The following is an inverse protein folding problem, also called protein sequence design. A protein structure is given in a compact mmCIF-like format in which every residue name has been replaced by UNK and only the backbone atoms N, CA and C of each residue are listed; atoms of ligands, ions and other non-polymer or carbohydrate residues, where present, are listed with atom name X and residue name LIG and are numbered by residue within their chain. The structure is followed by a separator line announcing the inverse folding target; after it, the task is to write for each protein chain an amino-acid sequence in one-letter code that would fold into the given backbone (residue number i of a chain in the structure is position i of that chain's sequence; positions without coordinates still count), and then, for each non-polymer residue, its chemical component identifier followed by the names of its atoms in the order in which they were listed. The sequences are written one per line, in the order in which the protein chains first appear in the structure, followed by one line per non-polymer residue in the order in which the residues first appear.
data_IF_450284638757
#
_entry.id   IF_450284638757
#
_cell.length_a   1.000
_cell.length_b   1.000
_cell.length_c   1.000
_cell.angle_alpha   90.00
_cell.angle_beta   90.00
_cell.angle_gamma   90.00
#
_symmetry.space_group_name_H-M   'P 1'
#
loop_
_entity.id
_entity.type
_entity.pdbx_description
1 polymer ?
#
# COMPACT_ATOMS: atom_id res chain seq x y z
N UNK A 1 0.97 28.26 -22.27
CA UNK A 1 2.12 27.94 -21.52
C UNK A 1 1.27 26.65 -20.17
N UNK A 2 1.64 25.70 -20.16
CA UNK A 2 1.42 25.06 -18.74
C UNK A 2 1.86 25.42 -17.92
N UNK A 3 1.51 26.38 -16.67
CA UNK A 3 2.76 26.75 -15.74
C UNK A 3 2.88 25.34 -15.24
N UNK A 4 3.92 24.83 -15.21
CA UNK A 4 4.98 23.66 -14.25
C UNK A 4 5.09 24.50 -13.02
N UNK A 5 3.55 23.92 -12.19
CA UNK A 5 3.18 24.20 -10.72
C UNK A 5 3.87 23.35 -9.84
N UNK A 6 4.97 22.40 -10.30
CA UNK A 6 5.45 21.39 -9.76
C UNK A 6 6.72 21.98 -8.57
N UNK A 7 5.67 21.94 -7.59
CA UNK A 7 6.51 22.21 -5.90
C UNK A 7 8.07 21.25 -6.21
N UNK A 8 9.09 22.34 -6.00
CA UNK A 8 10.33 21.74 -6.05
C UNK A 8 10.76 20.90 -4.31
N UNK A 9 10.34 19.83 -4.19
CA UNK A 9 10.73 19.28 -2.92
C UNK A 9 12.50 19.17 -2.70
N UNK A 10 12.65 19.63 -2.07
CA UNK A 10 13.94 19.48 -1.44
C UNK A 10 14.15 18.30 -0.49
N UNK A 11 14.92 17.05 -1.19
CA UNK A 11 14.62 15.86 -0.77
C UNK A 11 15.46 16.14 0.95
N UNK A 12 14.80 15.07 1.62
CA UNK A 12 14.87 15.12 3.29
C UNK A 12 16.45 14.76 3.38
N UNK A 13 17.05 15.03 4.41
CA UNK A 13 18.07 14.59 4.96
C UNK A 13 18.00 13.37 5.78
N UNK A 14 18.28 12.31 5.31
CA UNK A 14 18.59 11.00 6.01
C UNK A 14 17.67 10.26 7.10
N UNK A 15 17.16 11.33 8.07
CA UNK A 15 17.26 10.83 9.32
C UNK A 15 15.40 11.42 9.46
N UNK A 16 14.42 11.40 9.01
CA UNK A 16 12.99 10.68 9.59
C UNK A 16 13.12 9.31 8.73
N UNK A 17 13.98 8.70 9.82
CA UNK A 17 13.12 7.21 9.88
C UNK A 17 11.96 7.15 10.60
N UNK A 18 10.77 6.83 10.01
CA UNK A 18 9.62 6.34 10.64
C UNK A 18 10.60 4.96 11.78
N UNK A 19 10.90 4.48 13.07
CA UNK A 19 11.36 3.76 13.46
C UNK A 19 9.90 2.77 14.20
N UNK A 20 9.63 1.34 13.82
CA UNK A 20 9.24 0.84 14.45
C UNK A 20 9.81 0.12 15.47
N UNK A 21 9.62 0.89 16.48
CA UNK A 21 10.90 0.46 17.80
C UNK A 21 10.15 -0.78 18.29
N UNK A 22 10.47 -2.38 17.64
CA UNK A 22 10.10 -3.94 18.05
C UNK A 22 8.43 -3.61 18.39
N UNK A 23 7.72 -3.27 17.32
CA UNK A 23 6.62 -3.70 17.19
C UNK A 23 6.09 -4.97 17.01
N UNK A 24 5.90 -5.91 18.11
CA UNK A 24 5.82 -7.38 17.71
C UNK A 24 4.33 -7.48 18.00
N UNK A 25 3.19 -7.56 17.03
CA UNK A 25 2.54 -7.60 17.61
C UNK A 25 1.88 -9.20 16.83
N UNK A 26 1.08 -9.80 17.49
CA UNK A 26 0.71 -11.30 17.02
C UNK A 26 -0.98 -11.17 17.26
N UNK A 27 -1.53 -12.04 16.12
CA UNK A 27 -3.30 -11.95 16.13
C UNK A 27 -3.48 -12.80 17.59
N UNK A 28 -4.41 -12.10 18.05
CA UNK A 28 -4.81 -13.22 18.98
C UNK A 28 -6.16 -13.94 19.04
N UNK A 29 -7.20 -13.53 17.94
CA UNK A 29 -8.21 -14.07 17.63
C UNK A 29 -8.05 -15.36 16.41
N UNK A 30 -9.38 -16.17 16.86
CA UNK A 30 -9.23 -17.36 15.84
C UNK A 30 -9.50 -17.23 14.41
N UNK A 31 -8.52 -17.53 13.58
CA UNK A 31 -8.21 -17.34 11.96
C UNK A 31 -9.71 -17.41 11.11
N UNK A 32 -10.17 -17.06 10.62
CA UNK A 32 -11.52 -16.71 9.48
C UNK A 32 -11.66 -18.45 9.09
N UNK A 33 -12.93 -18.92 8.99
CA UNK A 33 -12.92 -20.06 8.34
C UNK A 33 -13.81 -19.62 6.43
N UNK A 34 -13.38 -20.00 5.41
CA UNK A 34 -13.94 -19.96 4.51
C UNK A 34 -14.76 -20.80 3.85
N UNK A 35 -16.02 -20.29 3.34
CA UNK A 35 -16.96 -21.11 2.75
C UNK A 35 -16.59 -21.53 1.18
N UNK A 36 -18.03 -22.14 0.15
CA UNK A 36 -17.58 -22.59 -0.90
C UNK A 36 -17.17 -21.61 -1.77
N UNK A 37 -18.29 -20.34 -1.77
CA UNK A 37 -18.24 -19.13 -2.49
C UNK A 37 -17.03 -18.52 -2.06
N UNK A 38 -16.30 -18.64 -1.52
CA UNK A 38 -15.18 -18.39 -1.18
C UNK A 38 -15.32 -16.75 0.11
N UNK A 39 -16.02 -16.75 0.40
CA UNK A 39 -16.34 -15.77 1.46
C UNK A 39 -15.50 -16.33 2.77
N UNK A 40 -15.19 -15.06 3.65
CA UNK A 40 -14.27 -15.38 4.64
C UNK A 40 -15.88 -15.18 6.19
N UNK A 41 -15.64 -16.11 7.51
CA UNK A 41 -16.47 -15.74 7.89
C UNK A 41 -15.45 -16.07 9.44
N UNK A 42 -15.89 -14.37 10.61
CA UNK A 42 -15.67 -14.66 11.67
C UNK A 42 -16.32 -14.69 12.45
N UNK A 43 -15.86 -15.94 13.58
CA UNK A 43 -16.88 -15.89 14.73
C UNK A 43 -17.40 -14.54 15.68
N UNK A 44 -16.27 -13.71 15.90
CA UNK A 44 -16.41 -12.75 16.65
C UNK A 44 -17.30 -11.90 15.89
N UNK A 45 -16.88 -11.62 14.48
CA UNK A 45 -17.75 -10.48 13.76
C UNK A 45 -18.05 -11.25 12.36
N UNK A 46 -19.34 -11.77 13.17
CA UNK A 46 -19.98 -12.49 11.60
C UNK A 46 -20.76 -11.75 10.50
N UNK A 47 -20.97 -10.30 10.86
CA UNK A 47 -21.53 -9.57 9.78
C UNK A 47 -20.46 -8.94 8.52
N UNK A 48 -18.77 -9.21 8.80
CA UNK A 48 -17.88 -9.43 8.26
C UNK A 48 -17.64 -10.05 7.26
N UNK A 49 -18.36 -9.62 5.76
CA UNK A 49 -18.41 -11.22 4.86
C UNK A 49 -17.09 -10.59 3.53
N UNK A 50 -16.20 -10.46 4.13
CA UNK A 50 -15.11 -10.03 2.94
C UNK A 50 -14.65 -11.47 2.19
N UNK A 51 -14.70 -11.34 0.72
CA UNK A 51 -14.37 -12.53 -0.37
C UNK A 51 -12.89 -12.68 -0.40
N UNK A 52 -11.92 -11.94 0.14
CA UNK A 52 -10.39 -11.75 -0.30
C UNK A 52 -9.79 -11.75 0.84
N UNK A 53 -9.06 -12.23 1.01
CA UNK A 53 -7.84 -11.87 2.02
C UNK A 53 -6.79 -10.71 2.09
N UNK A 54 -6.33 -9.85 3.03
CA UNK A 54 -5.21 -8.93 2.74
C UNK A 54 -3.89 -9.46 1.60
N UNK A 55 -3.67 -10.74 1.66
CA UNK A 55 -2.43 -11.31 1.15
C UNK A 55 -3.20 -11.44 -0.62
N UNK A 56 -4.31 -11.94 -0.92
CA UNK A 56 -4.75 -11.68 -1.96
C UNK A 56 -5.01 -10.72 -2.68
N UNK A 57 -5.40 -10.03 -1.88
CA UNK A 57 -5.40 -8.52 -2.69
C UNK A 57 -4.17 -7.45 -3.06
N UNK A 58 -2.81 -7.83 -2.46
CA UNK A 58 -1.28 -7.63 -2.90
C UNK A 58 -1.06 -7.98 -3.96
N UNK A 59 -1.48 -9.56 -4.18
CA UNK A 59 -1.65 -10.67 -5.38
C UNK A 59 -2.30 -9.96 -6.60
N UNK A 60 -3.27 -9.75 -6.44
CA UNK A 60 -4.09 -9.61 -7.38
C UNK A 60 -3.85 -7.79 -7.90
N UNK A 61 -2.36 -7.24 -7.13
CA UNK A 61 -2.20 -6.01 -7.46
C UNK A 61 -3.80 -5.12 -7.65
N UNK A 62 -4.38 -4.82 -6.55
CA UNK A 62 -5.49 -4.21 -6.27
C UNK A 62 -5.18 -2.45 -6.33
N UNK A 63 -4.17 -2.11 -6.36
CA UNK A 63 -3.82 -0.67 -5.89
C UNK A 63 -2.25 -0.19 -6.85
N UNK A 64 -2.35 -0.92 -8.14
CA UNK A 64 -1.34 -0.86 -9.17
C UNK A 64 -0.32 -0.75 -8.98
N UNK A 65 -0.13 -1.93 -7.83
CA UNK A 65 1.43 -2.54 -7.39
C UNK A 65 2.01 -1.54 -6.61
N UNK A 66 1.66 -0.72 -6.25
CA UNK A 66 2.39 0.50 -5.15
C UNK A 66 1.33 0.50 -3.78
N UNK A 67 2.08 -0.50 -2.76
CA UNK A 67 1.33 -0.01 -0.97
C UNK A 67 2.20 0.89 -0.49
N UNK A 68 3.00 1.25 -0.74
CA UNK A 68 4.93 1.65 -0.48
C UNK A 68 5.02 2.75 -1.06
N UNK A 69 4.02 3.88 -1.58
CA UNK A 69 4.75 4.77 -2.08
C UNK A 69 5.75 5.73 -1.50
N UNK A 70 6.60 6.49 -1.76
CA UNK A 70 6.76 7.42 -1.49
C UNK A 70 5.54 8.88 -1.24
N UNK A 71 5.66 9.23 -0.05
CA UNK A 71 4.85 10.12 0.42
C UNK A 71 5.59 11.99 0.85
N UNK A 72 4.25 12.41 0.58
CA UNK A 72 5.12 14.01 0.48
C UNK A 72 3.86 14.76 1.16
N UNK A 73 4.66 15.24 2.22
CA UNK A 73 4.00 16.26 2.90
C UNK A 73 4.31 17.92 3.10
N UNK A 74 3.03 18.31 2.48
CA UNK A 74 2.95 20.02 2.49
C UNK A 74 3.29 20.85 3.62
N UNK A 75 3.18 20.19 4.69
CA UNK A 75 3.21 20.76 6.42
C UNK A 75 4.51 20.92 6.84
N UNK A 76 5.32 19.81 5.85
CA UNK A 76 6.68 19.69 7.34
C UNK A 76 7.66 20.04 5.66
N UNK A 77 7.04 20.19 4.31
CA UNK A 77 8.05 20.93 3.07
C UNK A 77 8.58 19.43 3.06
N UNK A 78 8.88 17.92 3.23
CA UNK A 78 9.34 16.83 2.78
C UNK A 78 8.42 15.67 1.79
N UNK A 79 9.61 15.41 1.18
CA UNK A 79 9.21 13.81 0.33
C UNK A 79 10.32 12.75 1.31
N UNK A 80 9.20 11.63 1.78
CA UNK A 80 10.09 10.76 2.51
C UNK A 80 9.68 9.34 1.70
N UNK A 81 10.33 8.83 1.15
CA UNK A 81 10.51 7.17 0.76
C UNK A 81 10.49 6.45 1.88
N UNK A 82 9.10 5.60 1.75
CA UNK A 82 8.98 4.25 2.82
C UNK A 82 10.79 3.77 3.05
N UNK A 83 11.16 3.15 3.97
CA UNK A 83 11.87 2.91 3.99
C UNK A 83 12.30 1.62 3.09
N UNK A 84 13.47 1.04 2.60
CA UNK A 84 13.77 0.03 1.38
C UNK A 84 12.97 -1.41 2.15
N UNK A 85 12.64 -1.39 3.32
CA UNK A 85 12.32 -2.43 4.25
C UNK A 85 10.91 -2.66 5.12
N UNK A 86 10.19 -1.20 4.77
CA UNK A 86 9.01 -1.36 5.78
C UNK A 86 8.10 -2.28 5.02
N UNK A 87 8.04 -3.12 4.28
CA UNK A 87 7.09 -4.41 3.87
C UNK A 87 7.57 -5.44 4.43
N UNK A 88 9.10 -5.70 5.26
CA UNK A 88 9.24 -6.63 5.58
C UNK A 88 8.84 -7.17 6.99
N UNK A 89 7.98 -6.56 7.51
CA UNK A 89 6.95 -6.78 8.84
C UNK A 89 5.90 -7.37 8.20
N UNK A 90 5.14 -7.66 7.18
CA UNK A 90 3.97 -8.03 6.40
C UNK A 90 4.53 -9.60 6.62
N UNK A 91 3.60 -10.65 7.05
CA UNK A 91 3.37 -12.19 7.10
C UNK A 91 4.26 -12.29 6.07
N UNK A 92 5.49 -13.36 6.33
CA UNK A 92 6.35 -14.43 5.43
C UNK A 92 5.64 -14.88 4.63
N UNK A 93 4.72 -15.29 4.64
CA UNK A 93 3.64 -16.02 3.65
C UNK A 93 2.63 -15.25 2.60
N UNK A 94 2.50 -13.87 3.23
CA UNK A 94 2.24 -13.28 1.95
C UNK A 94 3.09 -12.50 1.05
N UNK A 95 4.68 -12.47 1.49
CA UNK A 95 5.75 -12.25 1.05
C UNK A 95 6.46 -13.18 -0.43
N UNK A 96 5.68 -14.61 0.07
CA UNK A 96 6.42 -16.07 -0.52
C UNK A 96 5.61 -15.66 -1.83
N UNK A 97 6.64 -15.78 -3.12
CA UNK A 97 6.81 -15.96 -4.48
C UNK A 97 6.07 -14.12 -4.88
N UNK A 98 6.29 -13.68 -4.21
CA UNK A 98 5.42 -11.93 -4.48
C UNK A 98 6.53 -11.36 -5.42
N UNK A 99 6.43 -10.39 -6.03
CA UNK A 99 7.54 -9.35 -6.98
C UNK A 99 7.28 -8.43 -6.25
N UNK A 100 7.96 -7.93 -5.17
CA UNK A 100 8.08 -6.86 -4.20
C UNK A 100 8.28 -5.65 -5.07
N UNK A 101 9.21 -5.72 -5.76
CA UNK A 101 9.31 -4.57 -6.53
C UNK A 101 7.60 -3.63 -7.67
N UNK A 102 7.32 -4.90 -8.14
CA UNK A 102 6.22 -4.75 -9.05
C UNK A 102 4.58 -4.72 -7.72
N UNK A 103 4.51 -5.18 -6.97
CA UNK A 103 3.34 -5.19 -6.32
C UNK A 103 2.97 -4.42 -4.62
N UNK A 104 4.55 -4.04 -4.33
CA UNK A 104 4.44 -3.64 -3.39
C UNK A 104 4.84 -1.84 -3.34
N UNK A 105 5.99 -1.54 -3.42
CA UNK A 105 7.19 -0.57 -4.13
C UNK A 105 6.41 -0.33 -5.51
N UNK A 106 6.10 -0.85 -5.92
CA UNK A 106 5.92 -0.04 -7.59
C UNK A 106 7.37 0.73 -8.02
N UNK A 107 8.20 0.07 -7.94
CA UNK A 107 9.76 0.77 -8.10
C UNK A 107 10.22 0.53 -9.88
N UNK A 108 9.41 -0.49 -10.85
CA UNK A 108 9.03 -0.09 -12.00
C UNK A 108 8.11 0.55 -12.40
N UNK A 109 7.31 1.09 -11.87
CA UNK A 109 6.71 2.34 -12.24
C UNK A 109 5.90 3.32 -11.31
N UNK A 110 6.45 4.62 -12.05
CA UNK A 110 6.31 5.88 -11.02
C UNK A 110 4.73 6.20 -11.12
N UNK A 111 3.69 5.86 -10.03
CA UNK A 111 2.74 6.16 -10.41
C UNK A 111 1.53 4.93 -10.38
N UNK A 112 0.06 5.17 -10.01
CA UNK A 112 -0.84 3.68 -10.36
C UNK A 112 -0.27 3.14 -11.59
N UNK A 113 0.00 1.78 -11.46
CA UNK A 113 -0.03 1.08 -12.99
C UNK A 113 -1.61 0.44 -13.40
N UNK A 114 -2.45 0.80 -13.96
CA UNK A 114 -3.41 0.04 -13.92
C UNK A 114 -3.53 -1.46 -14.41
N UNK A 115 -2.43 -1.66 -14.89
CA UNK A 115 -2.05 -3.55 -16.11
C UNK A 115 -1.64 -4.71 -15.13
N UNK A 116 -1.03 -4.18 -13.78
CA UNK A 116 -1.22 -4.82 -12.57
C UNK A 116 -2.21 -4.95 -11.94
N UNK A 117 -3.30 -4.01 -11.55
CA UNK A 117 -4.57 -4.35 -11.18
C UNK A 117 -5.58 -5.53 -11.98
N UNK A 118 -5.41 -6.26 -11.40
CA UNK A 118 -6.46 -7.80 -11.99
C UNK A 118 -7.63 -7.37 -13.21
N UNK A 119 -8.27 -5.85 -12.99
CA UNK A 119 -9.42 -5.27 -13.01
C UNK A 119 -8.88 -4.66 -14.51
N UNK A 120 -7.66 -4.41 -14.00
CA UNK A 120 -7.08 -3.35 -15.40
C UNK A 120 -7.94 -1.85 -15.17
N UNK A 121 -8.57 -1.77 -13.84
CA UNK A 121 -9.02 0.00 -14.41
C UNK A 121 -8.55 0.38 -13.09
N UNK A 122 -8.45 1.90 -13.21
CA UNK A 122 -7.91 2.58 -11.34
C UNK A 122 -8.75 2.38 -10.56
N UNK A 123 -8.43 2.41 -9.56
CA UNK A 123 -8.85 2.14 -8.15
C UNK A 123 -8.78 3.57 -7.43
N UNK A 124 -8.60 5.07 -7.22
CA UNK A 124 -8.20 5.89 -6.64
C UNK A 124 -8.09 7.05 -8.05
N UNK A 125 -8.31 8.36 -7.28
CA UNK A 125 -7.42 9.68 -7.78
C UNK A 125 -6.17 8.98 -6.96
N UNK A 126 -4.91 10.01 -7.68
CA UNK A 126 -3.37 10.08 -7.82
C UNK A 126 -3.34 11.32 -6.58
N UNK A 127 -1.84 10.27 -5.55
CA UNK A 127 -1.68 11.69 -4.55
C UNK A 127 -2.22 13.18 -5.05
N UNK A 128 -1.51 13.71 -5.92
CA UNK A 128 -1.29 14.54 -6.47
C UNK A 128 -2.76 15.44 -6.98
N UNK A 129 -3.42 14.22 -7.39
CA UNK A 129 -4.53 14.87 -7.81
C UNK A 129 -5.54 15.37 -6.14
N UNK A 130 -5.41 14.14 -5.07
CA UNK A 130 -5.61 14.63 -4.14
C UNK A 130 -5.58 15.82 -3.06
N UNK A 131 -3.87 15.95 -3.55
CA UNK A 131 -3.75 16.86 -2.92
C UNK A 131 -3.79 18.76 -3.49
N UNK A 132 -3.88 18.54 -4.96
CA UNK A 132 -4.45 19.98 -5.33
C UNK A 132 -5.76 19.98 -5.47
N UNK A 133 -6.85 19.11 -4.99
CA UNK A 133 -8.58 19.57 -4.40
C UNK A 133 -8.30 20.13 -2.95
N UNK A 134 -6.91 20.41 -2.15
CA UNK A 134 -7.11 21.11 -1.12
C UNK A 134 -7.65 20.32 0.01
N UNK A 135 -7.29 19.61 0.16
CA UNK A 135 -7.32 18.33 1.67
C UNK A 135 -6.04 18.33 1.97
#
# INVERSE_FOLDING_TARGET
MIQDNSLVYEPTPDKVRFTTNGWKWKPTGAPPTRDSNGTLHFEDFPEFTPNKTPAEIIREGAYGGGYFWPFRSRKLNLVGNPPDDEWVELPTEWLDGLDHSVYLTGEKHIGYAACINKFRVSCEQSIDEWLAAGK
#
